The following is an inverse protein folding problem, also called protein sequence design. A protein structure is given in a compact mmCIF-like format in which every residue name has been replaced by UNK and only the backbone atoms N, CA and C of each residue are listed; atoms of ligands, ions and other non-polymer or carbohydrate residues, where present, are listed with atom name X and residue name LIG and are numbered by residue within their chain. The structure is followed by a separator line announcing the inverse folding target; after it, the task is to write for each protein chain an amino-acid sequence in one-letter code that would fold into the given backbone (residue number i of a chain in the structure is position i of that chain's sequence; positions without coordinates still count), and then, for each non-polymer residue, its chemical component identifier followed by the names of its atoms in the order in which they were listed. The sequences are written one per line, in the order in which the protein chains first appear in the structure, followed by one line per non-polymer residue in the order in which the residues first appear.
data_IF_728661832971
#
_entry.id   IF_728661832971
#
_cell.length_a   1.000
_cell.length_b   1.000
_cell.length_c   1.000
_cell.angle_alpha   90.00
_cell.angle_beta   90.00
_cell.angle_gamma   90.00
#
_symmetry.space_group_name_H-M   'P 1'
#
loop_
_entity.id
_entity.type
_entity.pdbx_description
1 polymer ?
#
# COMPACT_ATOMS: atom_id res chain seq x y z
N UNK A 1 9.65 -8.69 9.16
CA UNK A 1 8.85 -9.99 9.45
C UNK A 1 8.29 -9.95 8.35
N UNK A 2 8.20 -11.22 7.32
CA UNK A 2 8.16 -11.13 6.13
C UNK A 2 6.55 -11.66 5.72
N UNK A 3 6.38 -11.45 4.93
CA UNK A 3 4.78 -11.97 4.30
C UNK A 3 4.57 -12.82 3.08
N UNK A 4 4.09 -13.58 2.77
CA UNK A 4 3.88 -14.53 1.43
C UNK A 4 2.42 -13.79 0.47
N UNK A 5 1.97 -14.33 -0.57
CA UNK A 5 0.83 -14.35 -1.06
C UNK A 5 -0.28 -14.38 -0.96
N UNK A 6 -1.25 -14.09 -0.57
CA UNK A 6 -3.02 -13.98 0.28
C UNK A 6 -2.71 -13.69 1.66
N UNK A 7 -1.42 -14.00 2.52
CA UNK A 7 -1.33 -12.95 3.81
C UNK A 7 -1.93 -11.73 3.59
N UNK A 8 -2.47 -11.49 4.89
CA UNK A 8 -2.75 -10.25 5.73
C UNK A 8 -2.17 -9.25 6.78
N UNK A 9 -1.77 -8.25 6.65
CA UNK A 9 -1.81 -7.60 7.85
C UNK A 9 -2.81 -6.50 7.86
N UNK A 10 -2.60 -6.19 9.66
CA UNK A 10 -3.96 -4.94 9.90
C UNK A 10 -3.04 -4.29 10.90
N UNK A 11 -2.69 -3.06 10.04
CA UNK A 11 -2.23 -1.84 10.54
C UNK A 11 -3.29 -0.46 11.10
N UNK A 12 -3.50 -0.63 12.44
CA UNK A 12 -5.08 0.80 12.46
C UNK A 12 -6.08 -0.52 12.16
N UNK A 13 -7.04 0.55 12.04
CA UNK A 13 -7.96 -0.06 11.17
C UNK A 13 -8.04 -0.34 9.62
N UNK A 14 -7.25 -0.40 8.88
CA UNK A 14 -6.61 -0.65 7.50
C UNK A 14 -6.41 -1.96 7.74
N UNK A 15 -6.51 -3.01 6.00
CA UNK A 15 -6.04 -3.95 6.02
C UNK A 15 -5.18 -4.33 4.84
N UNK A 16 -4.01 -4.37 4.71
CA UNK A 16 -2.89 -4.88 3.55
C UNK A 16 -3.23 -6.27 3.81
N UNK A 17 -3.53 -6.61 2.14
CA UNK A 17 -3.67 -8.39 2.13
C UNK A 17 -2.20 -7.84 0.20
N UNK A 18 -1.54 -9.02 0.66
CA UNK A 18 -0.38 -9.61 -0.83
C UNK A 18 -1.26 -9.90 -1.63
N UNK A 19 -1.45 -9.54 -2.89
CA UNK A 19 -2.59 -10.26 -3.85
C UNK A 19 -1.38 -11.08 -4.63
N UNK A 20 -0.47 -10.68 -5.14
CA UNK A 20 0.51 -11.16 -5.77
C UNK A 20 2.19 -10.57 -5.95
N UNK A 21 2.75 -11.16 -5.78
CA UNK A 21 4.49 -11.15 -5.89
C UNK A 21 4.85 -11.97 -7.38
N UNK A 22 5.15 -10.71 -8.37
CA UNK A 22 5.71 -11.33 -9.95
C UNK A 22 6.91 -10.89 -9.81
N UNK A 23 7.39 -11.57 -11.05
CA UNK A 23 9.13 -12.13 -10.94
C UNK A 23 9.79 -10.68 -11.54
N UNK A 24 8.86 -9.89 -11.75
CA UNK A 24 9.69 -8.36 -11.80
C UNK A 24 9.94 -7.74 -11.09
N UNK A 25 9.57 -8.22 -9.59
CA UNK A 25 10.00 -7.20 -8.31
C UNK A 25 9.33 -6.43 -7.97
N UNK A 26 8.03 -7.20 -8.58
CA UNK A 26 6.53 -5.55 -8.07
C UNK A 26 5.75 -6.80 -7.31
N UNK A 27 4.99 -6.10 -6.52
CA UNK A 27 4.58 -7.04 -5.42
C UNK A 27 3.19 -6.12 -5.12
N UNK A 28 1.88 -6.32 -6.10
CA UNK A 28 0.49 -5.99 -5.63
C UNK A 28 0.05 -6.43 -4.21
N UNK A 29 -0.49 -5.27 -3.80
CA UNK A 29 -0.89 -5.07 -2.50
C UNK A 29 -2.32 -4.78 -2.77
N UNK A 30 -3.52 -5.30 -1.85
CA UNK A 30 -5.07 -4.44 -1.96
C UNK A 30 -4.86 -3.96 -0.21
N UNK A 31 -5.41 -2.60 -0.42
CA UNK A 31 -5.68 -1.91 1.01
C UNK A 31 -7.02 -1.45 0.97
N UNK A 32 -6.93 -2.71 2.55
CA UNK A 32 -8.96 -2.13 2.66
C UNK A 32 -9.23 -0.98 4.02
N UNK A 33 -9.60 -0.40 3.86
CA UNK A 33 -9.84 0.66 5.14
C UNK A 33 -11.44 0.76 5.41
N UNK A 34 -11.83 0.48 6.18
CA UNK A 34 -13.23 0.06 6.48
C UNK A 34 -14.43 1.43 6.53
N UNK A 35 -13.44 2.00 7.60
CA UNK A 35 -13.60 3.70 7.65
C UNK A 35 -13.20 4.44 7.08
N UNK A 36 -12.00 4.58 6.30
CA UNK A 36 -11.83 5.25 5.19
C UNK A 36 -11.88 5.79 3.76
N UNK A 37 -11.63 6.43 3.02
CA UNK A 37 -11.88 7.10 1.32
C UNK A 37 -10.60 7.17 0.99
N UNK A 38 -10.26 6.45 -0.07
CA UNK A 38 -11.54 4.93 -0.50
C UNK A 38 -11.12 4.07 0.21
N UNK A 39 -12.18 3.06 0.05
CA UNK A 39 -12.81 1.82 1.09
C UNK A 39 -11.94 0.89 0.77
N UNK A 40 -11.26 0.69 -0.38
CA UNK A 40 -10.55 -0.32 -1.17
C UNK A 40 -9.43 0.76 -2.11
N UNK A 41 -8.39 0.23 -2.31
CA UNK A 41 -7.50 0.47 -3.35
C UNK A 41 -6.29 -0.36 -3.72
N UNK A 42 -5.67 -0.56 -5.05
CA UNK A 42 -4.86 -1.43 -5.36
C UNK A 42 -3.33 -0.61 -5.20
N UNK A 43 -2.58 -1.02 -4.26
CA UNK A 43 -0.98 -0.32 -4.88
C UNK A 43 0.10 -1.50 -5.18
N UNK A 44 1.05 -0.73 -6.39
CA UNK A 44 1.67 -1.82 -7.06
C UNK A 44 2.80 -1.14 -6.18
N UNK A 45 4.11 -2.08 -5.43
CA UNK A 45 5.17 -1.60 -4.88
C UNK A 45 6.38 -2.31 -5.61
N UNK A 46 7.05 -1.31 -6.67
CA UNK A 46 8.39 -1.96 -7.21
C UNK A 46 9.66 -1.66 -6.29
N UNK A 47 10.17 -3.19 -6.28
CA UNK A 47 11.07 -2.82 -5.65
C UNK A 47 12.61 -2.59 -6.34
N UNK A 48 12.26 -1.15 -6.60
CA UNK A 48 13.74 -0.47 -7.06
C UNK A 48 14.56 -0.65 -6.00
N UNK A 49 15.83 -1.16 -6.19
CA UNK A 49 16.82 -1.98 -5.08
C UNK A 49 17.64 -0.21 -4.37
N UNK A 50 16.46 0.26 -3.45
CA UNK A 50 16.93 1.39 -2.35
C UNK A 50 15.82 1.20 -1.74
N UNK A 51 16.61 1.09 -0.33
CA UNK A 51 15.87 1.11 0.67
C UNK A 51 14.35 2.10 1.24
N UNK A 52 13.42 1.42 1.91
CA UNK A 52 12.21 2.22 1.89
C UNK A 52 12.37 3.41 2.25
N UNK A 53 11.54 4.19 1.18
CA UNK A 53 10.94 5.43 1.36
C UNK A 53 9.22 5.68 1.97
N UNK A 54 9.14 5.41 3.09
CA UNK A 54 8.27 5.64 3.59
C UNK A 54 8.13 7.35 3.03
N UNK A 55 6.67 7.44 2.04
CA UNK A 55 6.52 8.28 1.73
C UNK A 55 5.39 9.36 2.38
N UNK A 56 5.77 10.31 3.42
CA UNK A 56 4.68 11.21 4.39
C UNK A 56 4.00 11.66 3.40
N UNK A 57 2.14 11.39 3.81
CA UNK A 57 1.58 12.20 3.25
C UNK A 57 1.42 13.52 3.78
N UNK A 58 1.98 14.19 2.66
CA UNK A 58 2.38 15.74 2.83
C UNK A 58 0.75 16.00 2.36
N UNK A 59 0.18 16.68 3.09
CA UNK A 59 -0.33 17.83 2.59
C UNK A 59 -0.41 19.05 1.50
N UNK A 60 -1.08 18.91 0.75
CA UNK A 60 -1.41 20.08 -0.29
C UNK A 60 -2.76 20.33 -0.40
N UNK A 61 -3.92 20.92 0.42
CA UNK A 61 -4.82 21.83 -0.10
C UNK A 61 -4.27 22.97 -0.67
N UNK A 62 -4.10 23.13 -1.99
CA UNK A 62 -3.89 24.19 -2.88
C UNK A 62 -5.68 24.34 -3.51
N UNK A 63 -6.10 25.48 -2.30
CA UNK A 63 -6.89 26.61 -3.12
C UNK A 63 -6.44 27.73 -3.87
N UNK A 64 -6.37 27.23 -5.17
CA UNK A 64 -6.91 28.82 -5.89
C UNK A 64 -6.73 28.30 -6.93
N UNK A 65 -8.67 28.80 -7.84
CA UNK A 65 -8.70 29.51 -9.13
C UNK A 65 -9.68 30.48 -8.93
#
# INVERSE_FOLDING_TARGET
MERGIDEAMVVGDVIVRVLEINSSNEVRLAVSSPNGRPRYQEIVLRIDGTDGVERPADAAVAVNC
#
